data_IF_128496619357
#
_entry.id   IF_128496619357
#
_cell.length_a   1.000
_cell.length_b   1.000
_cell.length_c   1.000
_cell.angle_alpha   90.00
_cell.angle_beta   90.00
_cell.angle_gamma   90.00
#
_symmetry.space_group_name_H-M   'P 1'
#
loop_
_entity.id
_entity.type
_entity.pdbx_description
1 polymer ?
#
# COMPACT_ATOMS: atom_id res chain seq x y z
N UNK A 1 -11.92 20.61 -11.56
CA UNK A 1 -12.06 19.63 -11.26
C UNK A 1 -11.23 18.09 -11.66
N UNK A 2 -10.21 17.34 -10.48
CA UNK A 2 -9.26 16.93 -11.42
C UNK A 2 -9.77 15.40 -11.04
N UNK A 3 -10.40 14.83 -11.97
CA UNK A 3 -10.68 13.55 -12.22
C UNK A 3 -9.32 12.56 -11.55
N UNK A 4 -8.01 13.39 -12.26
CA UNK A 4 -7.12 12.06 -11.50
C UNK A 4 -6.76 12.14 -10.10
N UNK A 5 -7.85 12.64 -9.29
CA UNK A 5 -7.41 12.72 -7.45
C UNK A 5 -8.39 11.45 -7.47
N UNK A 6 -9.48 11.19 -8.73
CA UNK A 6 -10.39 10.10 -8.07
C UNK A 6 -9.97 8.49 -8.35
N UNK A 7 -8.61 8.44 -8.31
CA UNK A 7 -7.89 7.34 -8.58
C UNK A 7 -6.83 6.64 -7.63
N UNK A 8 -6.13 5.94 -6.72
CA UNK A 8 -5.01 5.27 -6.92
C UNK A 8 -3.90 6.28 -7.43
N UNK A 9 -3.84 5.89 -9.02
CA UNK A 9 -2.57 6.68 -9.56
C UNK A 9 -2.73 8.36 -9.61
N UNK A 10 -4.17 8.70 -9.49
CA UNK A 10 -4.03 10.43 -9.48
C UNK A 10 -3.92 10.92 -7.57
N UNK A 11 -3.96 9.84 -7.38
CA UNK A 11 -3.64 10.39 -5.83
C UNK A 11 -2.49 10.22 -5.38
N UNK A 12 -1.69 9.46 -6.07
CA UNK A 12 -0.32 9.34 -6.09
C UNK A 12 0.48 10.46 -6.23
N UNK A 13 -0.19 11.10 -7.79
CA UNK A 13 0.64 12.05 -8.46
C UNK A 13 1.04 13.68 -7.65
N UNK A 14 -0.54 13.73 -6.67
CA UNK A 14 -1.33 14.65 -6.31
C UNK A 14 -0.24 14.76 -4.74
N UNK A 15 0.76 14.32 -4.87
CA UNK A 15 0.93 13.89 -2.87
C UNK A 15 1.91 15.04 -2.64
N UNK A 16 1.70 15.78 -1.61
CA UNK A 16 1.99 16.86 -1.26
C UNK A 16 3.04 16.94 -0.05
N UNK A 17 4.25 16.95 0.73
CA UNK A 17 4.87 16.83 -0.61
C UNK A 17 5.31 15.55 -1.04
N UNK A 18 6.07 15.79 -2.24
CA UNK A 18 6.26 14.51 -3.11
C UNK A 18 7.36 14.03 -2.53
N UNK A 19 7.50 11.82 -2.76
CA UNK A 19 8.61 11.68 -1.90
C UNK A 19 9.64 12.08 -2.54
N UNK A 20 11.06 12.00 -2.54
CA UNK A 20 12.11 12.12 -3.31
C UNK A 20 12.33 10.61 -4.61
N UNK A 21 12.78 11.67 -5.41
CA UNK A 21 12.67 11.29 -6.93
C UNK A 21 12.93 10.01 -6.99
N UNK A 22 14.08 9.49 -6.32
CA UNK A 22 14.51 8.01 -6.70
C UNK A 22 13.32 6.88 -5.94
N UNK A 23 12.71 7.39 -4.92
CA UNK A 23 11.75 6.55 -4.36
C UNK A 23 10.43 7.04 -4.96
N UNK A 24 10.10 7.69 -5.64
CA UNK A 24 8.86 8.21 -6.48
C UNK A 24 8.57 7.33 -7.73
N UNK A 25 9.89 7.31 -8.23
CA UNK A 25 9.92 6.66 -9.18
C UNK A 25 9.09 4.69 -9.29
N UNK A 26 10.19 4.15 -7.83
CA UNK A 26 9.57 2.98 -7.39
C UNK A 26 8.76 2.89 -6.93
N UNK A 27 7.63 3.74 -6.21
CA UNK A 27 6.59 3.96 -5.92
C UNK A 27 5.14 3.69 -6.94
N UNK A 28 6.14 4.54 -7.67
CA UNK A 28 5.01 4.82 -9.08
C UNK A 28 4.69 3.42 -10.26
N UNK A 29 6.32 2.81 -9.93
CA UNK A 29 6.30 1.33 -10.40
C UNK A 29 5.16 0.14 -9.65
N UNK A 30 5.49 0.27 -8.47
CA UNK A 30 4.62 -0.79 -7.65
C UNK A 30 3.51 -0.55 -7.66
N UNK A 31 2.90 0.92 -8.09
CA UNK A 31 1.54 1.17 -7.76
C UNK A 31 0.60 1.23 -9.28
N UNK A 32 1.61 0.74 -9.88
CA UNK A 32 1.11 0.71 -11.35
C UNK A 32 -0.48 -0.09 -11.65
N UNK A 33 0.17 -1.45 -11.44
CA UNK A 33 -1.02 -2.48 -11.15
C UNK A 33 -2.61 -2.17 -10.21
N UNK A 34 -2.58 -0.92 -9.59
CA UNK A 34 -3.54 -0.54 -8.75
C UNK A 34 -3.94 0.46 -9.21
N UNK A 35 -3.04 1.62 -10.56
CA UNK A 35 -3.17 2.67 -10.63
C UNK A 35 -4.95 3.10 -11.07
N UNK A 36 -5.54 2.23 -11.24
CA UNK A 36 -7.39 2.91 -11.95
C UNK A 36 -8.37 2.57 -10.68
N UNK A 37 -7.77 1.80 -9.30
CA UNK A 37 -8.84 1.41 -8.63
C UNK A 37 -9.16 2.76 -8.27
N UNK A 38 -10.36 2.93 -7.54
CA UNK A 38 -10.88 4.37 -6.59
C UNK A 38 -9.67 4.54 -5.90
N UNK A 39 -9.85 5.46 -5.81
CA UNK A 39 -8.98 6.70 -4.64
C UNK A 39 -9.24 6.30 -3.01
N UNK A 40 -10.58 5.59 -2.74
CA UNK A 40 -11.01 4.91 -1.35
C UNK A 40 -10.66 3.91 -1.37
N UNK A 41 -9.96 2.89 -2.44
CA UNK A 41 -9.05 1.66 -1.89
C UNK A 41 -7.50 2.32 -2.18
N UNK A 42 -6.83 2.99 -1.65
CA UNK A 42 -5.70 3.77 -1.98
C UNK A 42 -4.96 3.39 -0.46
N UNK A 43 -5.62 2.70 0.92
CA UNK A 43 -4.98 1.72 1.83
C UNK A 43 -4.33 -0.12 0.86
N UNK A 44 -5.88 -0.26 0.55
CA UNK A 44 -5.88 -1.49 0.15
C UNK A 44 -4.77 -1.92 -1.40
N UNK A 45 -4.64 -0.71 -1.83
CA UNK A 45 -3.56 -1.05 -2.63
C UNK A 45 -2.40 -0.86 -2.34
N UNK A 46 -1.67 0.10 -1.54
CA UNK A 46 -1.24 0.35 -0.66
C UNK A 46 0.03 -1.18 0.20
N UNK A 47 -1.18 -1.74 1.21
CA UNK A 47 -0.84 -2.68 1.23
C UNK A 47 -0.69 -3.95 0.39
N UNK A 48 -0.89 -3.88 -0.63
CA UNK A 48 -0.91 -5.29 -1.47
C UNK A 48 0.35 -5.25 -1.77
N UNK A 49 0.34 -3.74 -2.62
CA UNK A 49 1.90 -3.03 -2.90
C UNK A 49 3.10 -3.63 -2.28
N UNK A 50 2.84 -3.38 -0.79
CA UNK A 50 3.69 -3.46 0.02
C UNK A 50 4.42 -5.07 0.43
N UNK A 51 3.05 -5.79 0.61
CA UNK A 51 2.87 -6.94 0.92
C UNK A 51 4.07 -7.90 -0.28
N UNK A 52 3.66 -7.80 -1.40
CA UNK A 52 4.19 -8.27 -3.04
C UNK A 52 5.80 -8.41 -2.64
N UNK A 53 5.83 -7.08 -2.61
CA UNK A 53 7.52 -6.76 -2.52
C UNK A 53 7.73 -7.09 -1.23
N UNK A 54 7.46 -7.04 -0.14
CA UNK A 54 8.31 -7.56 0.52
C UNK A 54 8.22 -9.00 0.78
N UNK A 55 7.25 -9.99 0.25
CA UNK A 55 7.25 -11.18 -0.36
C UNK A 55 8.83 -11.23 -1.23
N UNK A 56 9.01 -10.63 -2.55
CA UNK A 56 10.08 -10.45 -3.21
C UNK A 56 11.31 -10.55 -2.34
N UNK A 57 11.25 -9.47 -1.79
CA UNK A 57 12.89 -9.35 -0.74
C UNK A 57 12.81 -10.52 0.03
N UNK A 58 12.13 -10.86 0.56
CA UNK A 58 12.37 -12.01 1.90
C UNK A 58 12.82 -13.08 0.77
N UNK A 59 11.84 -13.50 -0.38
CA UNK A 59 12.47 -14.70 -1.24
C UNK A 59 13.94 -14.62 -1.71
N UNK A 60 14.21 -13.37 -2.05
CA UNK A 60 15.82 -12.81 -2.91
C UNK A 60 16.55 -13.18 -1.58
N UNK A 61 16.96 -12.49 -0.42
CA UNK A 61 17.92 -12.86 0.53
C UNK A 61 18.57 -11.57 0.09
N UNK A 62 18.53 -10.76 -0.91
CA UNK A 62 19.39 -9.48 -1.33
C UNK A 62 19.80 -8.21 -0.56
N UNK A 63 20.89 -8.16 -0.47
CA UNK A 63 21.32 -6.56 0.84
C UNK A 63 21.93 -5.86 -0.26
N UNK A 64 21.42 -6.16 -1.17
CA UNK A 64 22.19 -4.40 -2.47
C UNK A 64 21.66 -2.91 -1.81
N UNK A 65 22.08 -2.27 -2.70
CA UNK A 65 21.04 -0.38 -2.38
C UNK A 65 20.49 -0.83 -2.60
N UNK A 66 20.16 -1.53 -3.57
CA UNK A 66 18.22 -1.81 -4.58
C UNK A 66 17.41 -2.31 -3.51
N UNK A 67 17.98 -3.20 -2.52
CA UNK A 67 17.23 -3.98 -1.65
C UNK A 67 16.45 -2.74 -0.22
N UNK A 68 18.09 -1.85 -0.34
CA UNK A 68 17.29 -0.62 0.98
C UNK A 68 17.13 0.04 0.02
N UNK A 69 16.17 0.44 -0.87
CA UNK A 69 15.80 1.52 -1.53
C UNK A 69 13.84 0.64 -1.49
N UNK A 70 14.04 -0.90 -1.86
CA UNK A 70 12.69 -1.31 -1.56
C UNK A 70 12.30 -1.60 -0.45
N UNK A 71 13.08 -1.70 0.58
CA UNK A 71 12.38 -1.42 1.91
C UNK A 71 12.13 -0.18 1.96
N UNK A 72 12.69 0.66 1.96
CA UNK A 72 12.04 2.30 2.15
C UNK A 72 10.76 2.16 1.19
N UNK A 73 10.87 1.46 0.51
CA UNK A 73 9.25 1.54 -0.48
C UNK A 73 8.19 1.05 0.44
N UNK A 74 8.82 -0.58 0.89
CA UNK A 74 7.55 -0.77 1.54
C UNK A 74 7.03 0.34 2.85
N UNK A 75 8.11 0.62 3.85
CA UNK A 75 7.50 1.54 4.73
C UNK A 75 7.23 2.75 4.23
N UNK A 76 7.01 3.23 3.09
CA UNK A 76 5.98 4.49 2.60
C UNK A 76 4.74 3.71 2.55
N UNK A 77 4.75 2.65 1.65
CA UNK A 77 3.33 2.07 1.43
C UNK A 77 2.71 1.93 2.79
N UNK A 78 3.53 0.97 3.84
CA UNK A 78 2.22 1.00 4.96
C UNK A 78 1.92 2.22 5.39
N UNK A 79 3.31 3.12 5.38
CA UNK A 79 2.66 4.60 5.92
C UNK A 79 1.71 5.25 5.31
N UNK A 80 1.55 5.10 3.84
CA UNK A 80 0.48 6.03 3.35
C UNK A 80 -1.17 5.20 3.79
N UNK A 81 -1.05 3.63 3.58
CA UNK A 81 -2.04 2.57 3.85
C UNK A 81 -2.60 3.66 4.93
N UNK A 82 -2.04 3.78 6.40
CA UNK A 82 -2.65 4.44 7.55
C UNK A 82 -3.07 5.40 7.47
N UNK A 83 -2.06 6.44 6.89
CA UNK A 83 -2.50 7.64 7.02
C UNK A 83 -3.88 7.81 5.96
N UNK A 84 -4.02 7.10 4.85
CA UNK A 84 -5.47 7.27 4.24
C UNK A 84 -6.70 6.51 5.00
N UNK A 85 -6.19 5.47 5.75
CA UNK A 85 -7.26 5.08 6.32
C UNK A 85 -7.69 6.15 7.71
N UNK A 86 -6.91 6.49 8.08
CA UNK A 86 -7.08 7.78 9.72
C UNK A 86 -8.44 8.70 8.87
N UNK A 87 -8.04 8.85 7.31
CA UNK A 87 -8.45 9.97 7.10
C UNK A 87 -10.15 9.56 6.62
N UNK A 88 -10.40 8.54 6.68
CA UNK A 88 -11.66 7.96 6.65
C UNK A 88 -12.05 7.32 7.87
N UNK A 89 -12.17 7.38 9.05
CA UNK A 89 -12.86 6.62 9.84
C UNK A 89 -13.97 5.80 9.81
N UNK A 90 -14.80 5.77 9.18
CA UNK A 90 -16.04 5.36 8.63
C UNK A 90 -15.89 4.07 7.97
N UNK A 91 -14.50 4.19 7.08
CA UNK A 91 -14.25 3.16 6.13
C UNK A 91 -13.48 2.36 6.87
N UNK A 92 -13.06 2.97 7.69
CA UNK A 92 -11.72 2.30 8.93
C UNK A 92 -12.46 0.87 9.65
N UNK A 93 -13.57 1.30 9.90
CA UNK A 93 -14.35 -0.01 11.08
C UNK A 93 -14.81 -0.74 10.06
N UNK A 94 -14.88 -0.45 8.89
CA UNK A 94 -15.09 -1.27 8.02
C UNK A 94 -14.49 -2.72 7.63
N UNK A 95 -13.37 -1.85 7.33
CA UNK A 95 -11.76 -2.51 6.87
C UNK A 95 -11.33 -3.29 8.08
N UNK A 96 -11.43 -3.07 9.48
CA UNK A 96 -11.39 -3.47 10.34
C UNK A 96 -12.01 -4.89 10.78
N UNK A 97 -13.09 -4.80 10.70
CA UNK A 97 -14.16 -6.13 10.30
C UNK A 97 -13.71 -7.05 9.24
N UNK A 98 -13.73 -6.43 8.10
CA UNK A 98 -13.34 -7.61 6.89
C UNK A 98 -11.46 -7.91 7.35
N UNK A 99 -10.82 -7.34 7.58
CA UNK A 99 -9.49 -7.78 8.21
C UNK A 99 -9.65 -9.31 9.24
N UNK A 100 -10.33 -8.67 10.59
CA UNK A 100 -11.12 -10.04 11.28
C UNK A 100 -11.40 -11.13 10.72
N UNK A 101 -12.62 -10.52 9.77
CA UNK A 101 -12.85 -12.33 9.27
C UNK A 101 -12.41 -12.53 8.31
N UNK A 102 -11.53 -12.01 8.11
CA UNK A 102 -10.24 -12.42 6.35
C UNK A 102 -9.49 -13.43 8.13
N UNK A 103 -8.60 -13.20 8.94
CA UNK A 103 -8.13 -13.53 9.50
C UNK A 103 -8.77 -15.12 10.47
N UNK A 104 -9.99 -14.71 10.69
CA UNK A 104 -11.33 -15.55 11.11
C UNK A 104 -11.24 -17.16 10.03
N UNK A 105 -11.23 -16.58 8.90
CA UNK A 105 -11.81 -17.73 8.08
C UNK A 105 -9.86 -18.45 7.51
N UNK A 106 -8.92 -17.99 7.93
CA UNK A 106 -7.48 -18.73 7.68
C UNK A 106 -7.53 -19.86 8.67
N UNK A 107 -7.33 -21.51 7.65
CA UNK A 107 -6.94 -22.48 8.54
C UNK A 107 -5.86 -22.34 9.67
N UNK A 108 -6.86 -23.13 10.72
CA UNK A 108 -6.03 -23.15 11.69
C UNK A 108 -5.58 -21.66 12.76
N UNK A 109 -6.40 -20.70 12.02
CA UNK A 109 -6.50 -19.36 13.11
C UNK A 109 -7.20 -19.71 14.47
N UNK A 110 -6.91 -18.77 15.20
CA UNK A 110 -8.19 -18.32 16.21
C UNK A 110 -8.11 -19.94 16.87
N UNK A 111 -6.96 -20.59 17.00
CA UNK A 111 -6.84 -21.63 18.16
C UNK A 111 -7.46 -23.10 17.83
N UNK A 112 -7.60 -23.24 16.90
CA UNK A 112 -7.94 -24.49 16.97
C UNK A 112 -7.42 -25.30 17.25
#
# INVERSE_FOLDING_TARGET
>A
MNASIMTVGGWFDALTPAPPEGLRVRLSALLQPFAQWPVQQVPEACLDAGERLLDDLLASGSTSRATALDLLAVDALVTYAFQAAADEPALLDARAARALASIAALPGSLGT
#
